data_IF_087368397416
#
_entry.id   IF_087368397416
#
_cell.length_a   1.000
_cell.length_b   1.000
_cell.length_c   1.000
_cell.angle_alpha   90.00
_cell.angle_beta   90.00
_cell.angle_gamma   90.00
#
_symmetry.space_group_name_H-M   'P 1'
#
loop_
_entity.id
_entity.type
_entity.pdbx_description
1 polymer ?
#
# COMPACT_ATOMS: atom_id res chain seq x y z
N UNK A 1 11.16 -22.95 -32.38
CA UNK A 1 11.47 -23.21 -33.25
C UNK A 1 11.00 -22.75 -34.89
N UNK A 2 9.78 -22.63 -34.81
CA UNK A 2 9.04 -21.57 -35.78
C UNK A 2 9.37 -19.87 -36.17
N UNK A 3 9.92 -18.91 -34.85
CA UNK A 3 10.37 -17.94 -35.45
C UNK A 3 11.74 -17.50 -35.37
N UNK A 4 12.20 -18.63 -35.35
CA UNK A 4 13.85 -18.80 -35.36
C UNK A 4 13.80 -19.22 -36.78
N UNK A 5 13.36 -20.36 -37.50
CA UNK A 5 13.13 -20.38 -38.71
C UNK A 5 12.98 -19.43 -39.74
N UNK A 6 11.60 -18.73 -39.69
CA UNK A 6 11.70 -17.30 -40.32
C UNK A 6 12.80 -16.60 -40.21
N UNK A 7 13.37 -16.31 -39.37
CA UNK A 7 14.57 -15.23 -39.85
C UNK A 7 15.81 -16.20 -40.20
N UNK A 8 16.03 -16.99 -39.88
CA UNK A 8 16.91 -17.67 -40.39
C UNK A 8 16.46 -17.57 -42.44
N UNK A 9 14.91 -18.18 -42.48
CA UNK A 9 14.98 -17.56 -43.89
C UNK A 9 14.89 -16.38 -44.60
N UNK A 10 14.69 -15.40 -43.89
CA UNK A 10 14.71 -13.71 -44.52
C UNK A 10 16.18 -13.36 -44.85
N UNK A 11 17.04 -13.86 -43.62
CA UNK A 11 18.53 -13.94 -43.27
C UNK A 11 19.11 -14.58 -44.84
N UNK A 12 18.96 -16.04 -44.97
CA UNK A 12 19.23 -16.56 -46.50
C UNK A 12 18.98 -15.55 -47.69
N UNK A 13 17.75 -15.51 -47.71
CA UNK A 13 16.87 -14.71 -48.43
C UNK A 13 17.55 -13.47 -49.16
N UNK A 14 17.91 -13.02 -47.90
CA UNK A 14 18.91 -11.18 -48.05
C UNK A 14 20.35 -11.62 -48.73
N UNK A 15 20.67 -12.73 -48.25
CA UNK A 15 22.14 -12.97 -48.72
C UNK A 15 22.01 -13.64 -49.99
N UNK A 16 21.21 -14.50 -50.43
CA UNK A 16 21.09 -14.64 -51.66
C UNK A 16 21.11 -13.55 -52.57
N UNK A 17 20.32 -12.26 -52.28
CA UNK A 17 19.64 -11.78 -53.21
C UNK A 17 20.86 -10.21 -53.19
N UNK A 18 22.10 -10.50 -52.41
CA UNK A 18 22.73 -9.29 -51.99
C UNK A 18 23.81 -10.22 -53.66
N UNK A 19 24.17 -11.02 -54.10
CA UNK A 19 24.62 -11.52 -55.74
C UNK A 19 23.51 -10.69 -56.70
N UNK A 20 22.29 -11.01 -56.87
CA UNK A 20 21.42 -10.89 -58.27
C UNK A 20 21.22 -9.39 -58.12
N UNK A 21 21.44 -8.49 -58.84
CA UNK A 21 21.21 -7.29 -58.73
C UNK A 21 20.14 -6.46 -59.74
N UNK A 22 19.03 -7.21 -59.58
CA UNK A 22 17.33 -7.04 -60.22
C UNK A 22 16.51 -6.20 -59.40
N UNK A 23 16.49 -5.10 -59.27
CA UNK A 23 15.73 -4.23 -58.56
C UNK A 23 14.24 -4.63 -58.07
N UNK A 24 13.88 -5.35 -59.38
CA UNK A 24 12.17 -5.94 -58.67
C UNK A 24 12.51 -7.13 -57.90
N UNK A 25 13.29 -7.47 -57.84
CA UNK A 25 13.58 -8.82 -56.56
C UNK A 25 13.95 -8.34 -55.24
N UNK A 26 14.71 -7.42 -55.23
CA UNK A 26 15.22 -6.74 -54.25
C UNK A 26 14.46 -5.52 -53.49
N UNK A 27 12.91 -5.14 -54.38
CA UNK A 27 11.82 -4.62 -53.85
C UNK A 27 11.60 -6.06 -52.61
N UNK A 28 10.77 -6.81 -53.85
CA UNK A 28 9.60 -8.09 -53.27
C UNK A 28 10.16 -8.55 -52.08
N UNK A 29 11.64 -8.78 -51.81
CA UNK A 29 12.23 -9.11 -50.46
C UNK A 29 12.06 -8.12 -49.31
N UNK A 30 12.19 -6.94 -49.99
CA UNK A 30 12.12 -5.99 -48.75
C UNK A 30 10.83 -5.78 -48.44
N UNK A 31 9.72 -6.13 -49.46
CA UNK A 31 8.12 -6.14 -48.38
C UNK A 31 8.05 -7.36 -47.89
N UNK A 32 8.60 -8.38 -48.40
CA UNK A 32 8.21 -9.43 -47.40
C UNK A 32 8.88 -9.81 -46.16
N UNK A 33 10.10 -9.15 -46.19
CA UNK A 33 10.78 -9.28 -44.65
C UNK A 33 10.23 -8.13 -43.78
N UNK A 34 9.90 -7.36 -44.51
CA UNK A 34 8.82 -5.97 -43.52
C UNK A 34 8.03 -6.71 -42.81
N UNK A 35 6.66 -7.39 -43.89
CA UNK A 35 5.80 -8.00 -43.79
C UNK A 35 5.96 -9.48 -42.22
N UNK A 36 6.94 -10.11 -42.87
CA UNK A 36 7.01 -11.08 -42.01
C UNK A 36 7.83 -10.84 -40.22
N UNK A 37 8.67 -9.20 -40.54
CA UNK A 37 9.19 -8.56 -39.42
C UNK A 37 7.95 -8.08 -38.55
N UNK A 38 6.84 -7.08 -39.23
CA UNK A 38 5.78 -7.36 -38.50
C UNK A 38 4.81 -8.10 -37.77
N UNK A 39 5.25 -9.37 -38.54
CA UNK A 39 4.21 -10.71 -38.00
C UNK A 39 5.01 -11.02 -36.48
N UNK A 40 5.78 -11.05 -36.82
CA UNK A 40 6.97 -11.64 -35.58
C UNK A 40 7.23 -10.95 -34.75
N UNK A 41 6.69 -9.68 -34.51
CA UNK A 41 7.60 -8.38 -33.83
C UNK A 41 7.47 -8.42 -32.05
N UNK A 42 6.33 -8.95 -32.28
CA UNK A 42 6.00 -9.39 -29.96
C UNK A 42 6.72 -10.35 -29.58
N UNK A 43 7.17 -11.18 -30.68
CA UNK A 43 8.25 -12.28 -30.38
C UNK A 43 9.58 -11.64 -30.16
N UNK A 44 10.10 -11.08 -31.57
CA UNK A 44 11.01 -10.60 -31.31
C UNK A 44 11.77 -9.91 -29.88
N UNK A 45 10.86 -9.04 -29.74
CA UNK A 45 10.29 -8.02 -28.22
C UNK A 45 10.80 -9.08 -27.42
N UNK A 46 9.86 -10.27 -26.76
CA UNK A 46 9.66 -11.10 -26.07
C UNK A 46 11.26 -11.63 -25.91
N UNK A 47 11.79 -12.33 -26.44
CA UNK A 47 12.94 -12.67 -26.83
C UNK A 47 13.93 -11.79 -26.11
N UNK A 48 14.38 -10.43 -26.98
CA UNK A 48 15.05 -9.52 -26.26
C UNK A 48 15.05 -9.24 -24.78
N UNK A 49 13.63 -9.04 -24.51
CA UNK A 49 13.08 -8.70 -23.03
C UNK A 49 13.56 -10.41 -22.05
N UNK A 50 13.18 -11.37 -22.64
CA UNK A 50 14.16 -12.64 -21.98
C UNK A 50 15.74 -12.31 -21.39
N UNK A 51 16.51 -12.14 -22.56
CA UNK A 51 17.75 -12.07 -22.10
C UNK A 51 18.20 -11.02 -21.90
N UNK A 52 17.61 -9.90 -21.64
CA UNK A 52 17.80 -8.19 -21.35
C UNK A 52 17.34 -8.99 -19.42
N UNK A 53 16.13 -9.66 -18.86
CA UNK A 53 15.83 -9.76 -17.53
C UNK A 53 16.48 -10.79 -16.69
N UNK A 54 17.19 -11.52 -17.69
CA UNK A 54 17.77 -12.33 -17.31
C UNK A 54 19.60 -12.24 -17.04
N UNK A 55 19.61 -11.02 -18.01
CA UNK A 55 21.32 -10.84 -17.67
C UNK A 55 21.78 -9.45 -16.83
N UNK A 56 20.50 -9.11 -16.43
CA UNK A 56 20.58 -8.00 -15.42
C UNK A 56 20.04 -9.07 -13.89
N UNK A 57 19.75 -10.29 -14.16
CA UNK A 57 19.53 -10.31 -12.76
C UNK A 57 17.60 -9.97 -12.06
N UNK A 58 16.72 -9.36 -12.70
CA UNK A 58 15.75 -8.57 -12.58
C UNK A 58 15.03 -9.62 -12.21
N UNK A 59 14.76 -10.94 -13.01
CA UNK A 59 13.47 -12.24 -12.30
C UNK A 59 14.16 -13.72 -12.35
N UNK A 60 13.68 -14.06 -11.37
CA UNK A 60 14.31 -15.30 -11.53
C UNK A 60 12.58 -16.64 -11.30
N UNK A 61 12.47 -17.73 -11.52
CA UNK A 61 11.84 -18.48 -11.19
C UNK A 61 11.34 -18.66 -9.69
N UNK A 62 10.30 -18.32 -8.96
CA UNK A 62 10.36 -18.12 -7.75
C UNK A 62 10.12 -16.66 -7.35
N UNK A 63 10.11 -16.19 -8.01
CA UNK A 63 10.06 -14.51 -7.80
C UNK A 63 8.71 -14.00 -7.15
N UNK A 64 8.10 -13.22 -6.23
CA UNK A 64 7.06 -12.95 -6.05
C UNK A 64 6.90 -11.66 -6.87
N UNK A 65 6.31 -11.22 -8.16
CA UNK A 65 6.05 -9.91 -8.19
C UNK A 65 4.76 -9.60 -8.51
N UNK A 66 4.95 -8.24 -8.92
CA UNK A 66 3.55 -7.67 -9.08
C UNK A 66 3.85 -6.73 -10.69
N UNK A 67 2.81 -7.15 -11.29
CA UNK A 67 2.17 -6.16 -12.91
C UNK A 67 0.78 -5.56 -12.59
N UNK A 68 1.37 -3.90 -11.91
CA UNK A 68 -0.29 -3.60 -11.79
C UNK A 68 -0.89 -3.27 -12.96
N UNK A 69 -0.31 -2.50 -13.82
CA UNK A 69 -1.34 -2.36 -15.59
C UNK A 69 -1.69 -3.35 -16.25
N UNK A 70 -1.29 -4.88 -15.07
CA UNK A 70 -2.04 -5.92 -15.93
C UNK A 70 -3.17 -6.52 -14.70
N UNK A 71 -2.79 -6.32 -12.90
CA UNK A 71 -3.35 -6.86 -12.44
C UNK A 71 -2.95 -8.11 -12.12
N UNK A 72 -2.04 -8.87 -12.16
CA UNK A 72 -1.11 -9.87 -12.42
C UNK A 72 -0.38 -9.17 -10.55
N UNK A 73 -0.43 -10.70 -9.79
CA UNK A 73 0.48 -10.42 -8.67
C UNK A 73 0.54 -11.72 -7.88
N UNK A 74 1.31 -12.36 -8.19
CA UNK A 74 2.07 -13.94 -7.30
C UNK A 74 3.40 -14.35 -7.79
N UNK A 75 3.59 -15.34 -7.73
CA UNK A 75 4.91 -16.09 -7.91
C UNK A 75 4.80 -16.69 -9.38
N UNK A 76 6.40 -16.21 -9.39
CA UNK A 76 6.93 -16.90 -10.68
C UNK A 76 7.27 -18.08 -11.33
N UNK A 77 6.41 -19.01 -11.79
CA UNK A 77 6.38 -20.70 -12.15
C UNK A 77 7.64 -21.13 -13.32
N UNK A 78 7.12 -20.15 -14.46
CA UNK A 78 7.67 -20.40 -15.43
C UNK A 78 8.06 -19.40 -16.41
N UNK A 79 9.66 -19.04 -16.93
CA UNK A 79 10.11 -18.12 -17.57
C UNK A 79 10.57 -19.11 -18.71
N UNK A 80 10.26 -18.72 -20.21
CA UNK A 80 10.15 -18.99 -21.38
C UNK A 80 10.94 -17.79 -21.96
N UNK A 81 11.46 -18.40 -23.42
CA UNK A 81 12.06 -17.10 -24.70
C UNK A 81 10.83 -16.21 -24.83
N UNK A 82 9.79 -16.44 -24.69
CA UNK A 82 8.33 -15.43 -25.03
C UNK A 82 7.48 -15.27 -23.90
N UNK A 83 7.19 -16.26 -22.97
CA UNK A 83 6.31 -16.14 -22.13
C UNK A 83 6.50 -16.57 -20.55
N UNK A 84 6.73 -15.43 -19.71
CA UNK A 84 6.28 -15.78 -18.44
C UNK A 84 4.92 -16.40 -17.82
N UNK A 85 5.24 -17.29 -17.03
CA UNK A 85 3.49 -17.76 -16.26
C UNK A 85 4.17 -17.74 -14.49
N UNK A 86 2.66 -17.04 -14.07
CA UNK A 86 2.98 -16.12 -12.45
C UNK A 86 1.50 -17.39 -11.88
N UNK A 87 1.44 -17.70 -10.77
CA UNK A 87 0.39 -18.41 -10.18
C UNK A 87 0.49 -16.91 -9.15
N UNK A 88 -0.98 -16.73 -9.34
CA UNK A 88 -1.62 -15.46 -8.63
C UNK A 88 -1.80 -15.87 -7.13
N UNK A 89 -2.08 -14.77 -6.48
CA UNK A 89 -3.11 -15.41 -4.88
C UNK A 89 -3.91 -16.22 -4.99
N UNK A 90 -4.85 -16.42 -5.65
CA UNK A 90 -6.23 -16.64 -6.12
C UNK A 90 -6.21 -18.54 -6.69
N UNK A 91 -4.72 -18.77 -6.53
CA UNK A 91 -4.07 -19.83 -7.36
C UNK A 91 -4.71 -20.07 -8.65
N UNK A 92 -5.02 -19.33 -9.57
CA UNK A 92 -5.17 -19.12 -11.04
C UNK A 92 -3.31 -18.75 -11.57
N UNK A 93 -3.39 -19.70 -12.72
CA UNK A 93 -2.14 -18.74 -13.76
C UNK A 93 -2.49 -17.89 -14.60
N UNK A 94 -2.08 -16.80 -14.54
CA UNK A 94 -1.67 -15.98 -15.55
C UNK A 94 -0.72 -16.17 -16.59
N UNK A 95 -0.58 -16.07 -17.68
CA UNK A 95 1.01 -16.56 -18.38
C UNK A 95 0.57 -14.80 -19.77
N UNK A 96 1.73 -14.58 -19.76
CA UNK A 96 1.54 -13.46 -20.42
C UNK A 96 2.94 -13.08 -21.28
N UNK A 97 3.23 -12.77 -22.37
CA UNK A 97 4.24 -12.35 -23.39
C UNK A 97 5.76 -12.13 -22.50
N UNK A 98 6.98 -12.34 -21.95
CA UNK A 98 8.07 -11.95 -21.74
C UNK A 98 8.15 -10.34 -21.46
N UNK A 99 7.67 -9.41 -22.81
CA UNK A 99 8.04 -8.12 -23.30
C UNK A 99 7.23 -7.41 -22.28
N UNK A 100 6.16 -7.84 -21.94
CA UNK A 100 5.62 -6.93 -21.05
C UNK A 100 5.99 -6.26 -19.84
N UNK A 101 6.94 -7.57 -19.32
CA UNK A 101 7.98 -7.24 -18.16
C UNK A 101 8.81 -6.20 -18.65
N UNK A 102 9.53 -6.00 -19.92
CA UNK A 102 10.42 -5.11 -20.19
C UNK A 102 9.18 -3.45 -20.46
N UNK A 103 8.50 -3.31 -21.71
CA UNK A 103 7.90 -2.57 -21.51
C UNK A 103 7.07 -1.68 -20.41
N UNK A 104 6.65 -2.25 -19.85
CA UNK A 104 6.02 -2.19 -18.05
C UNK A 104 6.29 -2.13 -16.86
N UNK A 105 6.44 -1.18 -16.45
CA UNK A 105 6.86 -1.13 -14.80
C UNK A 105 6.39 -2.66 -14.07
N UNK A 106 7.59 -4.14 -13.56
CA UNK A 106 6.75 -4.39 -12.50
C UNK A 106 7.17 -4.23 -11.48
N UNK A 107 7.43 -5.17 -10.28
CA UNK A 107 7.71 -4.92 -8.82
C UNK A 107 8.22 -6.54 -8.61
N UNK A 108 9.07 -6.38 -8.16
CA UNK A 108 9.68 -7.55 -7.40
C UNK A 108 10.18 -7.37 -6.29
N UNK A 109 9.25 -8.05 -5.14
CA UNK A 109 9.05 -8.19 -3.86
C UNK A 109 10.51 -9.52 -3.55
N UNK A 110 10.65 -9.86 -4.26
CA UNK A 110 12.00 -11.40 -3.83
C UNK A 110 12.94 -10.68 -3.17
N UNK A 111 13.47 -9.46 -2.94
CA UNK A 111 14.57 -9.26 -1.86
C UNK A 111 13.99 -8.67 -0.66
N UNK A 112 13.06 -8.12 -0.83
CA UNK A 112 11.93 -7.73 0.49
C UNK A 112 11.52 -9.36 1.15
N UNK A 113 10.94 -10.37 0.74
CA UNK A 113 11.19 -11.56 1.04
C UNK A 113 12.12 -12.28 1.77
N UNK A 114 13.75 -12.10 1.13
CA UNK A 114 14.87 -12.55 1.86
C UNK A 114 15.05 -11.95 2.65
N UNK A 115 14.59 -10.35 3.63
CA UNK A 115 15.47 -10.45 4.31
C UNK A 115 16.60 -9.09 3.82
N UNK A 116 16.67 -8.93 2.83
CA UNK A 116 17.41 -8.33 1.99
C UNK A 116 17.59 -6.67 2.21
N UNK A 117 16.22 -6.34 2.59
CA UNK A 117 15.49 -4.64 2.94
C UNK A 117 14.89 -4.56 4.42
N UNK A 118 14.80 -3.40 4.96
CA UNK A 118 14.19 -2.94 5.93
C UNK A 118 13.28 -3.71 6.39
N UNK A 119 12.35 -4.53 5.53
CA UNK A 119 11.26 -5.27 6.17
C UNK A 119 10.16 -4.60 5.02
N UNK A 120 8.53 -4.96 5.24
CA UNK A 120 7.37 -4.98 4.72
C UNK A 120 7.11 -3.46 4.77
N UNK A 121 6.63 -2.86 4.11
CA UNK A 121 6.18 -1.29 4.57
C UNK A 121 4.43 -1.30 5.12
N UNK A 122 4.38 -0.90 6.49
CA UNK A 122 2.97 -1.00 6.87
C UNK A 122 2.84 0.40 6.44
N UNK A 123 1.43 1.25 5.88
CA UNK A 123 1.14 2.37 5.52
C UNK A 123 -0.21 2.40 6.01
N UNK A 124 -0.66 3.14 7.64
CA UNK A 124 -1.90 3.14 7.61
C UNK A 124 -1.87 4.83 8.12
N UNK A 125 -3.61 4.71 7.86
CA UNK A 125 -3.83 6.56 8.23
C UNK A 125 -5.19 6.55 8.93
N UNK A 126 -5.61 7.22 9.92
CA UNK A 126 -6.42 6.59 11.02
C UNK A 126 -6.52 8.56 11.32
N UNK A 127 -7.79 8.86 10.62
CA UNK A 127 -8.87 9.79 10.63
C UNK A 127 -9.30 10.01 12.60
N UNK A 128 -9.32 11.45 12.91
CA UNK A 128 -9.19 11.38 14.12
C UNK A 128 -10.50 12.50 14.25
N UNK A 129 -11.31 12.38 15.12
CA UNK A 129 -12.20 13.52 15.01
C UNK A 129 -11.77 14.80 16.15
N UNK A 130 -11.70 15.88 15.08
CA UNK A 130 -11.05 17.22 15.54
C UNK A 130 -12.02 17.60 17.57
N UNK A 131 -13.14 17.39 17.37
CA UNK A 131 -13.94 17.40 18.10
C UNK A 131 -13.53 17.22 19.54
N UNK A 132 -12.87 16.19 19.49
CA UNK A 132 -12.12 15.53 20.73
C UNK A 132 -10.96 15.98 21.02
N UNK A 133 -9.83 16.73 20.44
CA UNK A 133 -9.03 17.85 20.74
C UNK A 133 -9.24 18.45 21.82
N UNK A 134 -8.02 18.10 22.87
CA UNK A 134 -8.41 19.45 23.92
C UNK A 134 -6.85 19.23 24.62
N UNK A 135 -6.25 20.21 25.57
CA UNK A 135 -5.29 20.48 26.15
C UNK A 135 -5.55 19.11 27.28
N UNK A 136 -4.69 18.69 28.07
CA UNK A 136 -4.16 17.53 29.10
C UNK A 136 -4.30 18.59 30.21
N UNK A 137 -5.10 18.14 31.34
CA UNK A 137 -5.21 18.23 33.02
C UNK A 137 -4.14 17.32 33.88
N UNK A 138 -4.07 17.84 34.62
CA UNK A 138 -3.52 16.90 35.99
C UNK A 138 -3.91 15.57 36.12
N UNK A 139 -5.56 15.43 36.26
CA UNK A 139 -6.14 14.44 36.17
C UNK A 139 -5.94 13.33 34.80
N UNK A 140 -5.76 13.96 33.57
CA UNK A 140 -5.58 13.17 32.86
C UNK A 140 -3.87 12.37 32.57
N UNK A 141 -3.04 13.35 32.98
CA UNK A 141 -1.87 12.79 32.97
C UNK A 141 -1.70 11.71 34.41
N UNK A 142 -2.61 11.95 34.95
CA UNK A 142 -2.31 10.75 36.52
C UNK A 142 -3.40 9.35 35.73
N UNK A 143 -4.11 9.78 35.08
CA UNK A 143 -5.13 8.71 34.68
C UNK A 143 -3.95 8.03 33.51
N UNK A 144 -3.22 8.96 32.51
CA UNK A 144 -2.68 7.87 31.44
C UNK A 144 -1.09 7.39 32.35
N UNK A 145 -0.64 7.99 33.14
CA UNK A 145 0.50 7.37 33.72
C UNK A 145 -0.21 5.63 34.34
N UNK A 146 -1.05 5.72 35.07
CA UNK A 146 -1.67 4.34 35.22
C UNK A 146 -2.19 3.24 34.24
N UNK A 147 -2.97 4.37 33.26
CA UNK A 147 -3.11 3.01 31.92
C UNK A 147 -1.46 2.51 31.38
N UNK A 148 -0.94 3.60 30.94
CA UNK A 148 0.38 3.54 30.46
C UNK A 148 1.39 2.78 30.94
N UNK A 149 1.55 1.65 31.57
CA UNK A 149 2.91 1.51 32.16
C UNK A 149 4.29 1.93 31.51
N UNK A 150 4.53 3.13 31.27
CA UNK A 150 5.96 3.79 30.57
C UNK A 150 6.44 5.00 31.86
N UNK A 151 6.15 5.00 32.98
CA UNK A 151 6.96 5.58 33.71
C UNK A 151 7.97 6.69 32.89
N UNK A 152 9.28 6.34 31.96
CA UNK A 152 10.39 6.22 31.18
C UNK A 152 9.65 7.95 30.52
N UNK A 153 8.82 6.98 29.62
CA UNK A 153 8.03 8.23 28.77
C UNK A 153 7.67 9.63 29.00
N UNK A 154 6.86 9.64 30.09
CA UNK A 154 6.43 10.67 30.90
C UNK A 154 7.80 11.94 31.10
N UNK A 155 8.79 11.15 31.46
CA UNK A 155 10.15 11.83 32.36
C UNK A 155 10.64 12.33 30.40
N UNK A 156 11.19 11.44 29.50
CA UNK A 156 11.72 11.85 28.51
C UNK A 156 10.81 12.77 27.18
N UNK A 157 9.65 12.44 27.27
CA UNK A 157 8.96 13.48 26.66
C UNK A 157 8.82 14.57 27.06
N UNK A 158 8.80 14.94 28.64
CA UNK A 158 8.52 15.91 29.07
C UNK A 158 6.96 16.35 28.94
N UNK A 159 6.13 15.45 29.51
CA UNK A 159 4.33 15.38 29.35
C UNK A 159 4.13 16.28 30.72
N UNK A 160 3.48 17.62 30.29
CA UNK A 160 3.13 18.69 31.27
C UNK A 160 1.43 19.23 30.83
N UNK A 161 1.15 19.49 31.66
CA UNK A 161 -0.32 19.73 31.29
C UNK A 161 0.00 21.34 30.59
N UNK A 162 -1.53 21.43 29.57
CA UNK A 162 -1.31 22.54 28.46
C UNK A 162 -0.62 21.20 27.28
N UNK A 163 0.02 20.35 26.69
CA UNK A 163 -0.12 19.89 25.81
C UNK A 163 -1.44 19.04 25.37
N UNK A 164 -1.67 19.55 24.01
CA UNK A 164 -2.37 18.24 23.18
C UNK A 164 -2.59 17.20 23.46
N UNK A 165 -3.73 16.46 23.64
CA UNK A 165 -4.06 14.95 24.26
C UNK A 165 -3.21 14.01 22.62
N UNK A 166 -3.76 15.36 21.58
CA UNK A 166 -3.44 14.11 20.05
C UNK A 166 -1.65 14.71 20.09
N UNK A 167 -1.03 15.86 21.00
CA UNK A 167 0.38 15.66 20.76
C UNK A 167 1.44 14.36 21.59
N UNK A 168 0.47 14.25 22.32
CA UNK A 168 1.46 12.86 23.61
C UNK A 168 0.95 12.04 23.00
N UNK A 169 -0.51 11.46 22.35
CA UNK A 169 -1.05 10.31 22.25
C UNK A 169 0.06 9.93 20.82
N UNK A 170 0.51 11.33 19.94
CA UNK A 170 1.13 10.64 18.48
C UNK A 170 2.96 10.31 19.28
N UNK A 171 3.53 11.41 20.21
CA UNK A 171 4.43 10.54 20.97
C UNK A 171 4.58 9.47 21.66
N UNK A 172 3.73 8.71 22.51
CA UNK A 172 3.46 7.04 22.71
C UNK A 172 3.45 6.52 21.71
N UNK A 173 2.53 6.42 20.66
CA UNK A 173 2.56 5.72 19.25
C UNK A 173 3.77 5.62 18.74
N UNK A 174 4.50 6.86 18.49
CA UNK A 174 6.14 6.58 18.02
C UNK A 174 7.01 5.52 19.25
N UNK A 175 6.76 5.98 20.21
CA UNK A 175 7.39 5.33 21.98
C UNK A 175 7.06 3.94 21.43
N UNK A 176 6.17 3.27 21.39
CA UNK A 176 5.56 2.03 21.70
C UNK A 176 6.39 1.40 20.65
N UNK A 177 5.69 1.73 19.06
CA UNK A 177 6.65 1.17 17.90
C UNK A 177 7.69 1.41 17.91
N UNK A 178 8.53 2.14 18.86
CA UNK A 178 9.86 2.06 18.41
C UNK A 178 10.71 0.92 19.84
N UNK A 179 9.58 0.83 20.73
CA UNK A 179 10.09 -0.87 21.36
C UNK A 179 9.61 -2.04 21.02
N UNK A 180 9.07 -2.18 19.91
CA UNK A 180 8.07 -3.20 19.36
C UNK A 180 9.01 -3.95 18.66
N UNK A 181 9.85 -5.43 18.89
CA UNK A 181 10.20 -5.98 18.48
C UNK A 181 10.27 -6.85 17.30
N UNK A 182 8.26 -6.37 16.78
CA UNK A 182 8.06 -7.22 14.94
C UNK A 182 8.48 -5.44 14.47
N UNK A 183 8.92 -4.60 14.89
CA UNK A 183 9.14 -3.43 14.05
C UNK A 183 10.45 -3.31 13.92
N UNK A 184 11.34 -2.67 12.42
CA UNK A 184 12.52 -2.45 12.09
C UNK A 184 12.98 -1.55 13.04
N UNK A 185 13.53 -1.72 13.31
CA UNK A 185 14.54 -0.26 14.26
C UNK A 185 15.60 0.38 13.63
N UNK A 186 15.37 0.36 12.06
CA UNK A 186 16.21 1.00 10.73
C UNK A 186 15.48 2.58 10.82
N UNK A 187 16.08 3.80 10.18
CA UNK A 187 16.15 5.03 10.39
C UNK A 187 14.67 5.44 9.73
N UNK A 188 13.49 4.85 9.41
CA UNK A 188 12.57 5.28 9.02
C UNK A 188 10.94 4.80 9.55
N UNK A 189 10.83 4.99 10.75
CA UNK A 189 9.54 5.08 11.07
C UNK A 189 9.45 6.43 11.72
N UNK A 190 7.74 6.62 10.90
CA UNK A 190 6.93 7.70 10.86
C UNK A 190 5.95 7.84 11.41
N UNK A 191 5.37 8.84 12.58
CA UNK A 191 3.80 8.71 13.27
C UNK A 191 4.03 10.61 12.91
N UNK A 192 3.77 10.68 11.87
CA UNK A 192 3.00 11.93 11.38
C UNK A 192 1.79 12.73 11.37
N UNK A 193 1.32 14.16 11.36
CA UNK A 193 0.07 14.05 11.45
C UNK A 193 0.00 14.53 9.45
N UNK A 194 -0.91 14.70 9.00
CA UNK A 194 -1.42 15.17 7.85
C UNK A 194 -1.75 16.31 7.41
N UNK A 195 -2.56 16.70 6.51
CA UNK A 195 -3.21 18.13 6.33
C UNK A 195 -5.13 17.62 7.05
N UNK A 196 -5.24 18.08 7.53
CA UNK A 196 -6.73 18.24 8.32
C UNK A 196 -8.03 18.36 6.97
N UNK A 197 -8.85 17.35 6.83
CA UNK A 197 -9.58 17.13 6.13
C UNK A 197 -10.81 17.56 7.04
N UNK A 198 -12.35 17.85 5.70
CA UNK A 198 -13.61 17.65 6.40
C UNK A 198 -14.04 16.78 7.22
N UNK A 199 -13.06 15.63 6.76
CA UNK A 199 -13.63 14.67 8.11
C UNK A 199 -12.55 14.59 9.68
N UNK A 200 -11.46 15.18 9.44
CA UNK A 200 -10.95 15.41 10.72
C UNK A 200 -9.35 15.28 10.60
N UNK A 201 -8.73 14.78 11.45
CA UNK A 201 -6.93 14.90 11.97
C UNK A 201 -6.45 13.72 11.11
N UNK A 202 -6.04 13.53 10.01
CA UNK A 202 -5.46 12.18 9.70
C UNK A 202 -4.00 12.10 10.43
N UNK A 203 -3.81 10.84 11.75
CA UNK A 203 -2.67 10.68 11.79
C UNK A 203 -1.92 9.21 11.03
N UNK A 204 -0.85 9.25 10.50
CA UNK A 204 -0.33 8.59 9.48
C UNK A 204 0.81 7.48 10.24
N UNK A 205 0.70 6.35 10.03
CA UNK A 205 1.72 5.43 10.56
C UNK A 205 2.91 5.04 9.18
N UNK A 206 3.82 4.87 9.31
CA UNK A 206 4.86 4.51 8.26
C UNK A 206 5.64 3.28 9.04
N UNK A 207 5.71 2.42 9.01
CA UNK A 207 6.75 1.65 9.46
C UNK A 207 6.91 0.29 9.00
N UNK A 208 8.13 -0.33 8.93
CA UNK A 208 8.39 -1.34 8.01
C UNK A 208 8.71 -2.82 9.07
N UNK A 209 7.66 -3.86 9.07
CA UNK A 209 7.68 -5.32 10.22
C UNK A 209 8.65 -5.77 9.43
N UNK A 210 9.31 -6.69 10.20
CA UNK A 210 10.22 -8.00 10.23
C UNK A 210 9.79 -9.00 9.53
N UNK A 211 9.07 -8.89 9.75
CA UNK A 211 8.38 -9.99 8.73
C UNK A 211 7.36 -10.01 7.84
N UNK A 212 8.57 -10.05 6.90
CA UNK A 212 7.82 -9.76 4.98
C UNK A 212 6.62 -10.88 4.62
N UNK A 213 6.32 -11.89 4.92
CA UNK A 213 5.83 -13.08 4.63
C UNK A 213 4.02 -12.74 5.01
N UNK A 214 3.75 -12.89 3.77
CA UNK A 214 1.70 -11.90 4.32
C UNK A 214 1.02 -12.19 5.17
N UNK A 215 0.72 -13.75 5.74
CA UNK A 215 0.04 -13.94 6.92
C UNK A 215 0.43 -13.46 8.31
N UNK A 216 1.98 -13.18 8.29
CA UNK A 216 2.68 -12.53 9.39
C UNK A 216 2.27 -11.28 9.48
N UNK A 217 2.90 -10.56 8.40
CA UNK A 217 2.84 -8.83 8.23
C UNK A 217 1.11 -8.24 8.14
N UNK A 218 0.09 -9.20 7.71
CA UNK A 218 -1.21 -8.74 7.90
C UNK A 218 -1.81 -9.34 9.63
N UNK A 219 -1.24 -10.25 9.97
CA UNK A 219 -1.15 -10.18 11.59
C UNK A 219 -0.54 -9.56 12.35
N UNK A 220 0.51 -8.84 12.13
CA UNK A 220 1.33 -7.94 13.12
C UNK A 220 0.71 -6.37 12.90
N UNK A 221 0.16 -6.62 11.43
CA UNK A 221 -0.55 -4.98 10.78
C UNK A 221 -1.80 -5.29 11.84
N UNK A 222 -2.37 -5.88 11.81
CA UNK A 222 -3.70 -6.00 12.55
C UNK A 222 -3.60 -5.60 13.96
N UNK A 223 -2.51 -6.38 15.02
CA UNK A 223 -2.15 -5.67 16.07
C UNK A 223 -1.80 -4.66 16.18
N UNK A 224 -1.29 -4.23 15.13
CA UNK A 224 -0.41 -2.67 15.43
C UNK A 224 -1.82 -1.63 15.43
N UNK A 225 -2.59 -1.92 14.55
CA UNK A 225 -3.69 -1.44 14.30
C UNK A 225 -4.98 -1.26 15.64
N UNK A 226 -5.04 -2.29 16.10
CA UNK A 226 -5.77 -2.71 17.44
C UNK A 226 -5.56 -1.67 18.82
N UNK A 227 -4.21 -1.83 18.91
CA UNK A 227 -3.24 -1.09 19.38
C UNK A 227 -3.26 0.54 19.61
N UNK A 228 -4.00 0.90 18.55
CA UNK A 228 -3.10 2.33 18.37
C UNK A 228 -5.32 2.94 18.63
N UNK A 229 -5.78 1.81 18.13
CA UNK A 229 -7.57 2.21 18.44
C UNK A 229 -7.74 2.03 19.81
N UNK A 230 -7.44 0.80 21.02
CA UNK A 230 -6.77 0.57 22.24
C UNK A 230 -6.61 1.95 23.02
N UNK A 231 -5.31 2.47 22.54
CA UNK A 231 -4.49 3.59 22.70
C UNK A 231 -5.62 4.88 22.82
N UNK A 232 -6.19 5.29 21.59
CA UNK A 232 -6.91 6.07 21.63
C UNK A 232 -8.24 6.62 22.68
N UNK A 233 -8.77 5.54 23.52
CA UNK A 233 -9.36 5.62 24.42
C UNK A 233 -8.36 5.75 25.78
N UNK A 234 -7.33 5.63 25.90
CA UNK A 234 -7.20 6.66 26.89
C UNK A 234 -6.24 7.75 27.16
N UNK A 235 -6.54 8.63 25.94
CA UNK A 235 -6.05 10.01 25.44
C UNK A 235 -7.08 10.66 25.10
N UNK A 236 -8.50 10.02 25.33
CA UNK A 236 -10.02 10.83 25.26
C UNK A 236 -10.23 11.12 23.74
N UNK A 237 -9.69 10.19 22.72
CA UNK A 237 -9.64 10.31 20.89
C UNK A 237 -10.50 9.19 20.81
N UNK A 238 -11.18 9.76 19.94
CA UNK A 238 -12.25 9.00 18.79
C UNK A 238 -11.94 8.83 17.18
N UNK A 239 -12.11 8.07 16.61
CA UNK A 239 -12.18 7.55 15.46
C UNK A 239 -13.07 8.88 14.68
N UNK A 240 -12.98 9.80 13.51
CA UNK A 240 -13.80 9.92 12.65
C UNK A 240 -15.05 9.12 12.48
N UNK A 241 -16.35 9.35 12.39
CA UNK A 241 -16.88 8.26 11.79
C UNK A 241 -17.96 9.21 10.83
N UNK A 242 -18.55 9.19 9.77
CA UNK A 242 -19.80 9.80 8.67
C UNK A 242 -21.00 9.22 9.69
N UNK A 243 -22.00 10.64 9.73
CA UNK A 243 -23.36 10.07 10.58
C UNK A 243 -24.06 9.40 9.92
N UNK A 244 -23.94 7.84 10.83
CA UNK A 244 -25.32 7.10 10.20
C UNK A 244 -27.08 7.46 10.05
N UNK A 245 -27.50 6.75 9.70
CA UNK A 245 -28.91 6.95 9.23
C UNK A 245 -29.83 6.99 11.01
N UNK A 246 -28.92 5.87 11.80
CA UNK A 246 -29.39 5.64 13.17
C UNK A 246 -28.70 6.96 14.02
N UNK A 247 -27.79 7.87 13.75
CA UNK A 247 -27.17 8.55 14.80
C UNK A 247 -28.12 9.88 13.95
N UNK A 248 -28.40 10.10 13.02
CA UNK A 248 -29.52 10.80 12.50
C UNK A 248 -30.89 10.72 12.79
N UNK A 249 -31.40 9.44 12.90
CA UNK A 249 -32.74 9.36 13.73
C UNK A 249 -32.58 9.76 15.37
N UNK A 250 -31.50 9.12 16.07
CA UNK A 250 -31.64 9.56 17.67
C UNK A 250 -31.02 11.01 17.83
N UNK A 251 -30.38 11.70 16.87
CA UNK A 251 -30.22 12.89 16.79
C UNK A 251 -31.93 14.02 16.85
N UNK A 252 -32.75 13.47 15.78
CA UNK A 252 -34.22 14.09 15.79
C UNK A 252 -35.01 13.79 16.98
N UNK A 253 -34.83 12.55 17.74
CA UNK A 253 -35.28 11.95 19.00
C UNK A 253 -34.51 13.50 20.34
N UNK A 254 -33.19 13.39 20.50
CA UNK A 254 -33.14 13.93 21.45
C UNK A 254 -33.90 15.77 21.09
N UNK A 255 -33.48 16.26 19.83
CA UNK A 255 -33.84 17.55 19.27
C UNK A 255 -35.31 17.56 20.08
N UNK A 256 -35.96 16.62 19.61
CA UNK A 256 -37.69 16.90 19.90
C UNK A 256 -37.99 16.48 21.19
N UNK A 257 -37.14 16.09 22.32
CA UNK A 257 -37.33 15.93 23.81
C UNK A 257 -37.04 17.25 24.50
N UNK A 258 -35.76 18.19 23.79
CA UNK A 258 -35.34 18.94 24.63
C UNK A 258 -36.79 20.21 24.11
N UNK A 259 -37.25 20.36 22.97
CA UNK A 259 -38.22 21.34 22.37
C UNK A 259 -39.36 20.75 23.34
N UNK A 260 -39.90 19.45 23.40
CA UNK A 260 -41.12 19.27 24.41
C UNK A 260 -40.73 19.73 25.85
N UNK A 261 -39.18 19.96 26.64
CA UNK A 261 -38.92 19.99 28.00
C UNK A 261 -39.18 21.55 28.27
N UNK A 262 -38.51 22.22 26.78
CA UNK A 262 -38.53 23.53 26.46
C UNK A 262 -39.98 24.15 26.94
N UNK A 263 -41.07 23.76 25.71
CA UNK A 263 -42.67 24.50 26.16
C UNK A 263 -43.24 23.94 27.25
N UNK A 264 -42.64 22.41 28.30
CA UNK A 264 -43.21 22.45 29.56
C UNK A 264 -42.66 23.29 30.22
N UNK A 265 -41.43 23.81 30.53
CA UNK A 265 -41.08 24.72 31.11
C UNK A 265 -41.13 26.44 30.81
N UNK A 266 -41.75 26.52 29.86
CA UNK A 266 -42.41 27.91 29.62
C UNK A 266 -43.76 28.41 29.75
N UNK A 267 -44.34 27.04 29.56
CA UNK A 267 -45.76 26.79 30.17
C UNK A 267 -46.26 26.75 31.69
N UNK A 268 -45.07 26.32 32.35
CA UNK A 268 -44.98 26.13 34.01
C UNK A 268 -44.75 27.86 34.44
N UNK A 269 -44.09 28.14 34.18
CA UNK A 269 -43.44 29.51 34.09
C UNK A 269 -45.12 31.03 33.87
N UNK A 270 -45.51 30.36 32.54
CA UNK A 270 -46.93 31.34 32.55
C UNK A 270 -47.85 30.93 33.09
N UNK A 271 -47.63 29.65 33.70
CA UNK A 271 -49.37 29.48 35.25
C UNK A 271 -48.89 30.14 36.36
N UNK A 272 -47.61 30.67 36.63
CA UNK A 272 -47.13 31.14 37.88
C UNK A 272 -47.11 32.77 37.83
N UNK A 273 -47.36 33.10 37.10
CA UNK A 273 -47.90 34.56 36.64
C UNK A 273 -48.80 35.14 37.10
#
# INVERSE_FOLDING_TARGET
>A
MLAAFGLWIVVIVCCLNLQNNNPTDTAIITVFGAVLGWIFQDTIKSVAAFFYLRANGLLQIGDLIAVPAKGIEGFVRTISLTTVTVENWDTTTSAFPTFILHADHFKNSQRMLEGKTLGRLMKKTFIIDSGWVHPLTDNDIKRLRRALDVENFFVEKEVKCDKLNIEVFRLYIYHWLMNNPNVSQQPRLIVRWLEQTSEGLPLQLLVYLTDTMLDAFEWQQSQIMEHVIKAMGWFDLQLYQSPSGYDASNSNIYLTQQTADYRKKTDENARLK
#
